data_IF_457282618507
#
_entry.id   IF_457282618507
#
_cell.length_a   1.000
_cell.length_b   1.000
_cell.length_c   1.000
_cell.angle_alpha   90.00
_cell.angle_beta   90.00
_cell.angle_gamma   90.00
#
_symmetry.space_group_name_H-M   'P 1'
#
loop_
_entity.id
_entity.type
_entity.pdbx_description
1 polymer ?
#
# COMPACT_ATOMS: atom_id res chain seq x y z
N UNK A 1 -9.83 5.37 -7.77
CA UNK A 1 -9.06 5.93 -6.59
C UNK A 1 -8.41 4.95 -6.10
N UNK A 2 -6.92 4.88 -5.62
CA UNK A 2 -6.25 3.82 -5.43
C UNK A 2 -5.76 3.90 -3.89
N UNK A 3 -5.72 5.13 -3.32
CA UNK A 3 -5.41 5.27 -2.07
C UNK A 3 -6.67 6.24 -0.85
N UNK A 4 -6.16 5.31 0.34
CA UNK A 4 -7.67 5.90 0.98
C UNK A 4 -7.14 6.09 2.60
N UNK A 5 -7.73 6.55 3.49
CA UNK A 5 -7.59 6.90 4.84
C UNK A 5 -8.07 5.21 5.33
N UNK A 6 -7.99 5.40 6.59
CA UNK A 6 -8.54 4.40 7.76
C UNK A 6 -10.13 3.87 7.84
N UNK A 7 -10.94 5.05 7.00
CA UNK A 7 -12.51 5.64 6.41
C UNK A 7 -13.17 5.27 5.45
N UNK A 8 -11.98 4.72 4.37
CA UNK A 8 -12.28 4.79 3.28
C UNK A 8 -12.51 5.57 2.38
N UNK A 9 -11.88 6.91 2.43
CA UNK A 9 -12.48 8.35 2.03
C UNK A 9 -10.86 8.57 0.75
N UNK A 10 -11.19 9.03 -0.03
CA UNK A 10 -10.29 9.27 -1.13
C UNK A 10 -8.73 10.09 -0.08
N UNK A 11 -7.98 9.77 -0.25
CA UNK A 11 -6.37 10.14 -0.09
C UNK A 11 -6.01 11.67 -0.43
N UNK A 12 -6.18 12.37 -0.27
CA UNK A 12 -5.62 13.99 -0.91
C UNK A 12 -3.71 13.17 -0.64
N UNK A 13 -2.95 14.22 -1.51
CA UNK A 13 -1.22 14.55 -0.97
C UNK A 13 -0.96 15.13 -0.12
N UNK A 14 -2.07 16.23 0.80
CA UNK A 14 -1.53 16.84 1.60
C UNK A 14 -1.86 15.88 2.93
N UNK A 15 -2.83 15.26 3.05
CA UNK A 15 -3.32 14.06 4.08
C UNK A 15 -2.05 12.92 4.10
N UNK A 16 -1.36 12.64 3.25
CA UNK A 16 -0.38 11.45 2.42
C UNK A 16 0.40 12.08 2.87
N UNK A 17 1.31 13.44 3.81
CA UNK A 17 2.46 13.81 4.20
C UNK A 17 3.93 13.15 3.53
N UNK A 18 4.68 12.38 4.24
CA UNK A 18 5.68 11.83 4.15
C UNK A 18 5.49 10.80 2.94
N UNK A 19 4.73 10.28 3.27
CA UNK A 19 3.76 9.06 2.31
C UNK A 19 3.71 9.47 0.91
N UNK A 20 3.05 10.55 0.98
CA UNK A 20 2.85 11.38 -0.43
C UNK A 20 3.51 10.46 -1.95
N UNK A 21 5.09 10.62 -1.95
CA UNK A 21 5.88 10.60 -3.07
C UNK A 21 5.92 9.17 -3.56
N UNK A 22 6.14 8.21 -2.20
CA UNK A 22 5.65 6.62 -2.31
C UNK A 22 4.42 6.34 -2.84
N UNK A 23 3.19 6.70 -2.40
CA UNK A 23 2.01 6.49 -3.03
C UNK A 23 2.24 7.08 -4.75
N UNK A 24 2.66 8.09 -5.22
CA UNK A 24 2.89 8.29 -6.44
C UNK A 24 3.41 7.60 -7.11
N UNK A 25 4.94 7.04 -6.68
CA UNK A 25 5.53 6.15 -7.50
C UNK A 25 4.93 4.34 -7.15
N UNK A 26 4.14 4.45 -6.68
CA UNK A 26 3.20 3.00 -5.96
C UNK A 26 1.83 3.06 -7.11
N UNK A 27 1.78 4.28 -7.70
CA UNK A 27 0.36 4.73 -8.56
C UNK A 27 1.36 4.82 -10.21
N UNK A 28 2.58 5.01 -10.33
CA UNK A 28 3.22 4.91 -11.31
C UNK A 28 3.83 3.14 -11.98
N UNK A 29 3.65 2.47 -10.68
CA UNK A 29 4.35 1.40 -10.76
C UNK A 29 3.30 0.44 -12.19
N UNK A 30 4.41 -0.17 -13.09
CA UNK A 30 3.77 -1.02 -14.09
C UNK A 30 2.88 -2.39 -13.17
N UNK A 31 1.88 -2.91 -13.81
CA UNK A 31 0.75 -3.71 -13.90
C UNK A 31 0.33 -4.33 -14.98
N UNK A 32 0.18 -5.91 -14.83
CA UNK A 32 -0.35 -6.75 -16.47
C UNK A 32 -1.74 -5.41 -16.84
N UNK A 33 -1.72 -5.26 -17.81
CA UNK A 33 -2.88 -4.80 -18.72
C UNK A 33 -3.46 -2.99 -18.08
N UNK A 34 -2.34 -2.58 -17.25
CA UNK A 34 -2.54 -1.31 -16.18
C UNK A 34 -3.60 -1.50 -15.51
N UNK A 35 -3.76 -2.56 -15.10
CA UNK A 35 -5.44 -2.63 -13.95
C UNK A 35 -5.31 -2.39 -12.54
N UNK A 36 -3.96 -2.15 -12.67
CA UNK A 36 -3.22 -1.42 -11.05
C UNK A 36 -4.44 -2.17 -9.73
N UNK A 37 -3.93 -3.45 -9.69
CA UNK A 37 -5.32 -3.96 -8.40
C UNK A 37 -4.72 -3.88 -7.35
N UNK A 38 -4.33 -2.76 -6.73
CA UNK A 38 -3.60 -2.36 -5.43
C UNK A 38 -4.94 -1.40 -4.80
N UNK A 39 -5.01 -1.53 -3.79
CA UNK A 39 -6.00 -0.01 -2.64
C UNK A 39 -4.94 0.06 -1.55
N UNK A 40 -4.65 1.07 -1.41
CA UNK A 40 -3.84 1.26 -0.50
C UNK A 40 -4.44 2.45 0.66
N UNK A 41 -4.51 1.66 2.29
CA UNK A 41 -4.93 2.05 3.00
C UNK A 41 -3.80 3.11 4.10
N UNK A 42 -3.80 4.48 3.89
CA UNK A 42 -2.69 5.02 5.17
C UNK A 42 -3.11 5.34 6.48
N UNK A 43 -3.44 4.69 7.23
CA UNK A 43 -3.36 4.80 8.62
C UNK A 43 -2.14 4.81 9.47
N UNK A 44 -1.89 6.24 10.17
CA UNK A 44 -1.32 6.57 10.92
C UNK A 44 0.40 6.70 10.15
N UNK A 45 1.35 5.48 10.38
CA UNK A 45 2.50 5.17 10.06
C UNK A 45 2.72 3.59 9.83
N UNK A 46 1.66 3.43 8.85
CA UNK A 46 0.97 1.95 8.23
C UNK A 46 0.47 2.66 6.94
N UNK A 47 1.01 1.63 6.20
CA UNK A 47 0.49 1.70 4.86
C UNK A 47 -0.33 0.52 4.68
N UNK A 48 -1.68 -0.35 4.52
CA UNK A 48 -1.99 -1.55 4.23
C UNK A 48 -2.19 -1.83 2.69
N UNK A 49 -2.09 -2.97 2.14
CA UNK A 49 -2.35 -3.14 0.88
C UNK A 49 -3.48 -4.18 0.32
N UNK A 50 -4.58 -3.99 -0.17
CA UNK A 50 -5.10 -4.41 -0.46
C UNK A 50 -5.24 -4.84 -1.98
N UNK A 51 -6.22 -6.17 -2.67
CA UNK A 51 -6.19 -6.44 -4.17
C UNK A 51 -7.81 -6.01 -4.05
N UNK A 52 -7.31 -5.29 -5.16
CA UNK A 52 -9.14 -4.47 -5.81
C UNK A 52 -9.64 -6.11 -6.57
N UNK A 53 -10.46 -6.94 -6.24
CA UNK A 53 -11.45 -7.93 -6.71
C UNK A 53 -11.47 -9.21 -5.71
N UNK A 54 -12.78 -9.76 -5.53
CA UNK A 54 -13.89 -11.06 -5.02
C UNK A 54 -13.38 -12.12 -5.48
N UNK A 55 -12.67 -12.65 -6.34
CA UNK A 55 -12.23 -14.07 -6.96
C UNK A 55 -10.72 -14.33 -7.70
N UNK A 56 -9.86 -13.45 -8.14
CA UNK A 56 -8.90 -13.91 -8.51
C UNK A 56 -7.50 -13.22 -8.46
N UNK A 57 -7.01 -13.55 -7.54
CA UNK A 57 -5.70 -13.12 -6.66
C UNK A 57 -4.34 -14.12 -7.48
N UNK A 58 -4.65 -13.79 -8.69
CA UNK A 58 -3.71 -14.75 -9.94
C UNK A 58 -1.84 -14.36 -9.22
N UNK A 59 -1.30 -15.50 -10.23
CA UNK A 59 0.13 -15.34 -10.04
C UNK A 59 0.52 -13.87 -10.34
N UNK A 60 -0.30 -13.71 -11.05
CA UNK A 60 -0.17 -12.32 -12.35
C UNK A 60 -0.07 -11.05 -11.62
N UNK A 61 -1.30 -11.00 -10.57
CA UNK A 61 -2.12 -9.98 -9.62
C UNK A 61 -0.68 -10.06 -8.47
N UNK A 62 -0.40 -10.91 -7.96
CA UNK A 62 0.73 -11.30 -6.89
C UNK A 62 1.63 -10.57 -7.53
N UNK A 63 2.58 -10.80 -8.98
CA UNK A 63 3.50 -9.99 -9.13
C UNK A 63 3.62 -8.78 -9.41
N UNK A 64 2.28 -8.39 -9.76
CA UNK A 64 2.14 -6.93 -9.91
C UNK A 64 1.82 -6.51 -8.67
N UNK A 65 1.16 -6.53 -7.26
CA UNK A 65 1.74 -6.18 -5.91
C UNK A 65 2.63 -6.20 -5.56
N UNK A 66 3.82 -7.50 -6.06
CA UNK A 66 5.42 -6.84 -5.59
C UNK A 66 5.68 -5.65 -6.00
N UNK A 67 5.70 -5.93 -7.12
CA UNK A 67 6.03 -4.66 -7.63
C UNK A 67 5.90 -3.27 -7.28
N UNK A 68 4.39 -2.92 -6.97
CA UNK A 68 4.15 -2.04 -6.16
C UNK A 68 4.23 -1.99 -4.65
N UNK A 69 5.16 -3.04 -4.18
CA UNK A 69 5.77 -2.55 -2.44
C UNK A 69 6.94 -2.33 -3.06
N UNK A 70 7.71 -2.50 -4.16
CA UNK A 70 9.37 -2.32 -3.97
C UNK A 70 9.47 -1.30 -4.51
N UNK A 71 7.99 -0.35 -5.28
CA UNK A 71 7.79 0.93 -5.63
C UNK A 71 8.15 2.11 -4.48
N UNK A 72 6.73 1.17 -3.58
CA UNK A 72 6.59 2.21 -1.62
C UNK A 72 7.97 2.09 -1.31
N UNK A 73 8.98 0.77 -1.11
CA UNK A 73 9.82 0.98 0.10
C UNK A 73 11.02 1.47 -0.60
N UNK A 74 11.48 1.01 -1.68
CA UNK A 74 12.61 1.30 -2.66
C UNK A 74 12.49 3.63 -2.32
N UNK A 75 10.93 4.19 -2.68
CA UNK A 75 10.76 5.68 -2.14
C UNK A 75 11.23 5.50 -0.98
N UNK A 76 10.98 4.96 -0.03
CA UNK A 76 10.48 5.45 1.68
C UNK A 76 11.88 5.47 1.82
N UNK A 77 12.79 4.45 2.02
CA UNK A 77 14.16 4.19 1.86
C UNK A 77 14.81 5.16 1.63
N UNK A 78 14.67 5.85 0.45
CA UNK A 78 15.22 6.91 -0.46
C UNK A 78 15.30 8.01 0.27
N UNK A 79 13.81 8.34 1.08
CA UNK A 79 13.96 9.29 1.49
C UNK A 79 14.02 9.20 3.17
N UNK A 80 15.03 8.30 3.35
CA UNK A 80 15.03 7.89 5.24
C UNK A 80 13.90 7.64 5.94
N UNK A 81 13.21 7.35 5.42
CA UNK A 81 11.55 6.34 6.01
C UNK A 81 12.01 5.02 6.35
N UNK A 82 12.75 4.50 7.33
CA UNK A 82 12.69 3.00 7.16
C UNK A 82 11.47 2.50 8.11
N UNK A 83 11.00 1.19 7.32
CA UNK A 83 9.78 0.48 8.00
C UNK A 83 9.94 -1.23 8.32
N UNK A 84 9.09 -2.05 8.15
CA UNK A 84 9.34 -3.43 7.63
C UNK A 84 7.72 -3.81 7.42
N UNK A 85 7.93 -4.88 6.86
CA UNK A 85 6.48 -5.21 6.66
C UNK A 85 5.94 -6.40 7.27
N UNK A 86 4.86 -6.43 7.59
CA UNK A 86 3.29 -6.61 8.07
C UNK A 86 2.69 -7.84 8.05
N UNK A 87 2.32 -8.65 8.21
CA UNK A 87 0.89 -9.22 7.68
C UNK A 87 0.08 -9.89 8.66
N UNK A 88 -0.56 -8.40 9.41
CA UNK A 88 -1.69 -8.54 10.46
C UNK A 88 -2.72 -7.51 9.81
N UNK A 89 -3.84 -8.33 9.36
CA UNK A 89 -4.65 -7.60 8.64
C UNK A 89 -5.94 -7.21 9.91
N UNK A 90 -5.91 -5.56 10.01
CA UNK A 90 -6.30 -5.05 11.11
C UNK A 90 -8.03 -4.91 10.72
N UNK A 91 -8.04 -5.44 10.06
CA UNK A 91 -10.28 -5.80 9.51
C UNK A 91 -10.57 -4.66 9.22
N UNK A 92 -9.68 -3.68 8.68
CA UNK A 92 -10.61 -2.81 7.89
C UNK A 92 -11.61 -2.97 6.83
N UNK A 93 -11.45 -3.71 6.01
CA UNK A 93 -11.99 -4.21 4.86
C UNK A 93 -13.63 -5.07 5.42
N UNK A 94 -14.94 -4.66 4.73
CA UNK A 94 -16.20 -5.83 4.14
C UNK A 94 -15.35 -6.99 3.09
N UNK A 95 -16.03 -7.78 2.91
CA UNK A 95 -16.10 -9.01 1.56
C UNK A 95 -15.61 -8.36 0.35
N UNK A 96 -15.29 -7.35 0.09
CA UNK A 96 -14.82 -7.21 -1.67
C UNK A 96 -13.46 -6.97 -1.83
N UNK A 97 -12.62 -6.65 -0.79
CA UNK A 97 -11.41 -6.62 -1.21
C UNK A 97 -10.27 -7.55 0.18
N UNK A 98 -9.00 -8.21 -0.76
CA UNK A 98 -8.17 -8.98 0.13
C UNK A 98 -7.24 -8.25 0.62
N UNK A 99 -7.09 -8.32 1.76
CA UNK A 99 -6.47 -8.17 2.48
C UNK A 99 -4.52 -8.77 1.65
N UNK A 100 -3.57 -8.02 1.87
CA UNK A 100 -2.27 -8.52 1.34
C UNK A 100 -1.23 -8.93 2.51
N UNK A 101 -0.62 -7.89 2.70
CA UNK A 101 0.46 -6.93 3.73
C UNK A 101 0.30 -5.55 4.56
N UNK A 102 0.93 -5.48 5.31
CA UNK A 102 1.45 -3.88 5.58
C UNK A 102 2.77 -3.56 5.25
N UNK A 103 3.12 -2.59 5.33
CA UNK A 103 4.18 -1.77 5.63
C UNK A 103 3.82 -0.72 6.83
N UNK A 104 5.16 -1.03 7.56
CA UNK A 104 5.01 -0.13 9.02
C UNK A 104 6.06 0.47 9.34
N UNK A 105 6.31 1.76 9.81
CA UNK A 105 7.28 2.51 9.29
C UNK A 105 8.19 2.29 11.07
N UNK A 106 9.41 2.19 11.20
CA UNK A 106 10.23 1.77 12.32
C UNK A 106 10.75 3.02 12.86
N UNK A 107 10.36 3.88 14.18
CA UNK A 107 11.13 5.01 14.69
C UNK A 107 11.89 4.39 15.57
N UNK A 108 13.22 5.33 15.60
CA UNK A 108 13.98 4.85 16.01
C UNK A 108 14.10 4.70 18.02
N UNK A 109 12.54 4.73 18.73
CA UNK A 109 11.80 4.54 19.54
C UNK A 109 11.29 3.00 19.77
N UNK A 110 11.24 2.37 18.72
CA UNK A 110 10.71 0.50 18.22
C UNK A 110 12.31 0.02 18.53
N UNK A 111 13.41 0.10 18.40
CA UNK A 111 14.46 -0.71 18.50
C UNK A 111 15.11 -0.88 19.96
#
# INVERSE_FOLDING_TARGET
QLFYNKQFTPLSPDEAGIYATALEMVRLAPSASNGQPWILILDEDTVHFYHNGKTDYSKYKQLDMGIAFSHLELTLNHQNIHGKWIREDPCYTSSKTGYVASWTRITPSDS
#
